data_IF_351456608553
#
_entry.id   IF_351456608553
#
_cell.length_a   1.000
_cell.length_b   1.000
_cell.length_c   1.000
_cell.angle_alpha   90.00
_cell.angle_beta   90.00
_cell.angle_gamma   90.00
#
_symmetry.space_group_name_H-M   'P 1'
#
loop_
_entity.id
_entity.type
_entity.pdbx_description
1 polymer ?
#
# COMPACT_ATOMS: atom_id res chain seq x y z
N UNK A 1 5.56 13.50 1.59
CA UNK A 1 4.34 13.06 2.08
C UNK A 1 3.91 13.93 3.09
N UNK A 2 2.66 14.11 3.26
CA UNK A 2 1.88 15.47 3.78
C UNK A 2 1.68 14.79 5.63
N UNK A 3 1.92 15.66 6.54
CA UNK A 3 2.36 15.15 7.95
C UNK A 3 1.34 14.16 8.60
N UNK A 4 -0.10 14.51 7.90
CA UNK A 4 -1.17 13.14 8.58
C UNK A 4 -0.62 11.57 7.99
N UNK A 5 -0.23 11.51 7.06
CA UNK A 5 0.50 10.22 6.53
C UNK A 5 1.48 10.12 7.46
N UNK A 6 2.47 10.56 7.47
CA UNK A 6 3.73 10.30 8.06
C UNK A 6 3.02 9.91 9.26
N UNK A 7 2.34 11.04 10.45
CA UNK A 7 1.39 10.46 11.56
C UNK A 7 0.57 9.21 11.98
N UNK A 8 0.37 8.73 10.74
CA UNK A 8 -0.35 7.52 10.37
C UNK A 8 0.50 6.42 10.38
N UNK A 9 2.09 6.30 9.66
CA UNK A 9 2.94 5.35 9.72
C UNK A 9 3.40 5.34 10.83
N UNK A 10 3.70 6.73 11.95
CA UNK A 10 4.47 6.59 13.11
C UNK A 10 3.48 5.71 14.19
N UNK A 11 2.22 6.10 14.25
CA UNK A 11 1.46 4.71 15.20
C UNK A 11 1.61 3.70 14.82
N UNK A 12 1.04 3.62 13.44
CA UNK A 12 1.02 1.72 12.88
C UNK A 12 2.66 1.00 13.08
N UNK A 13 3.42 1.73 12.67
CA UNK A 13 5.31 1.20 13.83
C UNK A 13 4.81 1.05 14.82
N UNK A 14 4.78 2.09 15.97
CA UNK A 14 4.81 1.90 16.76
C UNK A 14 3.89 0.37 17.55
N UNK A 15 2.59 0.31 17.32
CA UNK A 15 1.35 -0.57 17.75
C UNK A 15 1.63 -1.88 16.78
N UNK A 16 2.65 -2.07 15.86
CA UNK A 16 3.19 -3.42 15.36
C UNK A 16 4.76 -3.97 15.86
N UNK A 17 4.95 -2.97 16.86
CA UNK A 17 6.27 -3.27 16.57
C UNK A 17 7.81 -3.26 16.08
N UNK A 18 7.58 -2.82 14.63
CA UNK A 18 8.21 -2.39 13.40
C UNK A 18 9.47 -1.66 14.36
N UNK A 19 10.49 -2.39 14.17
CA UNK A 19 11.86 -1.24 14.59
C UNK A 19 12.57 -0.60 13.34
N UNK A 20 11.84 -0.68 12.20
CA UNK A 20 12.26 0.00 11.17
C UNK A 20 11.93 1.24 10.98
N UNK A 21 13.27 2.40 11.12
CA UNK A 21 12.32 4.17 11.02
C UNK A 21 11.37 3.93 9.83
N UNK A 22 10.31 4.80 10.12
CA UNK A 22 9.67 5.15 9.04
C UNK A 22 10.10 5.95 7.99
N UNK A 23 10.07 4.95 6.69
CA UNK A 23 10.22 6.05 5.31
C UNK A 23 9.91 7.00 4.98
N UNK A 24 10.23 8.27 4.60
CA UNK A 24 9.56 9.23 3.47
C UNK A 24 9.99 9.19 1.95
N UNK A 25 9.01 9.07 1.60
CA UNK A 25 8.98 9.04 -0.08
C UNK A 25 7.92 9.89 -1.00
N UNK A 26 8.41 11.11 -1.73
CA UNK A 26 7.79 11.50 -2.57
C UNK A 26 6.74 10.78 -3.52
N UNK A 27 7.06 9.23 -3.80
CA UNK A 27 6.45 8.53 -4.76
C UNK A 27 4.62 8.52 -3.74
N UNK A 28 4.84 8.61 -2.40
CA UNK A 28 3.45 9.04 -1.82
C UNK A 28 2.76 10.35 -1.44
N UNK A 29 2.76 11.37 -2.22
CA UNK A 29 2.36 12.67 -1.89
C UNK A 29 1.33 12.69 -3.47
N UNK A 30 0.45 13.82 -2.83
CA UNK A 30 -0.79 13.96 -3.97
C UNK A 30 0.13 14.36 -5.23
N UNK A 31 -0.62 13.50 -5.83
CA UNK A 31 -0.42 14.08 -7.43
C UNK A 31 0.91 13.33 -8.13
N UNK A 32 1.51 12.10 -7.23
CA UNK A 32 2.58 11.35 -7.90
C UNK A 32 1.64 10.34 -8.75
N UNK A 33 2.38 9.71 -9.74
CA UNK A 33 2.37 8.47 -10.44
C UNK A 33 2.59 7.04 -9.85
N UNK A 34 1.38 6.26 -10.13
CA UNK A 34 1.63 4.57 -9.45
C UNK A 34 2.77 4.13 -9.31
N UNK A 35 3.31 4.66 -11.16
CA UNK A 35 4.50 3.41 -11.47
C UNK A 35 5.72 4.31 -10.75
N UNK A 36 5.84 5.59 -10.12
CA UNK A 36 6.76 6.11 -8.87
C UNK A 36 7.64 5.02 -7.79
N UNK A 37 5.90 4.67 -6.95
CA UNK A 37 5.93 4.12 -5.95
C UNK A 37 5.97 2.32 -6.08
N UNK A 38 5.52 2.05 -7.15
CA UNK A 38 5.63 0.77 -7.68
C UNK A 38 7.51 0.30 -7.92
N UNK A 39 8.19 1.58 -8.21
CA UNK A 39 9.61 1.22 -8.56
C UNK A 39 9.70 1.66 -7.12
N UNK A 40 9.60 2.40 -6.44
CA UNK A 40 10.51 2.56 -4.72
C UNK A 40 10.13 1.00 -4.47
N UNK A 41 8.83 0.47 -4.15
CA UNK A 41 8.74 -0.90 -3.70
C UNK A 41 9.23 -2.11 -4.16
N UNK A 42 9.42 -1.92 -5.38
CA UNK A 42 10.44 -2.98 -6.25
C UNK A 42 12.38 -2.91 -5.73
N UNK A 43 12.46 -1.77 -5.29
CA UNK A 43 13.69 -1.94 -4.92
C UNK A 43 13.91 -1.75 -3.39
N UNK A 44 12.60 -2.13 -2.99
CA UNK A 44 12.89 -2.47 -1.19
C UNK A 44 12.96 -4.45 -1.27
N UNK A 45 14.10 -4.84 -0.45
CA UNK A 45 14.42 -5.58 -0.13
C UNK A 45 13.74 -6.40 0.86
N UNK A 46 12.44 -5.83 1.72
CA UNK A 46 11.84 -6.28 2.86
C UNK A 46 10.52 -6.88 2.59
N UNK A 47 9.75 -8.05 2.86
CA UNK A 47 9.04 -9.20 2.97
C UNK A 47 7.98 -8.45 2.51
N UNK A 48 7.71 -7.24 3.66
CA UNK A 48 6.47 -6.56 3.90
C UNK A 48 6.53 -5.13 4.55
N UNK A 49 5.97 -4.31 3.74
CA UNK A 49 5.90 -3.22 3.42
C UNK A 49 4.35 -2.35 3.51
N UNK A 50 4.17 -1.55 4.67
CA UNK A 50 3.22 -0.63 4.74
C UNK A 50 3.20 0.33 4.62
N UNK A 51 2.69 0.68 3.30
CA UNK A 51 2.67 2.61 2.55
C UNK A 51 1.07 3.24 3.57
N UNK A 52 1.39 4.58 3.61
CA UNK A 52 0.24 5.59 4.23
C UNK A 52 0.27 6.11 3.36
N UNK A 53 -0.61 7.21 2.74
CA UNK A 53 -0.93 8.09 1.64
C UNK A 53 -2.14 8.66 1.91
N UNK A 54 -3.00 8.94 0.32
CA UNK A 54 -3.73 10.04 0.40
C UNK A 54 -4.64 8.93 -0.98
N UNK A 55 -6.18 9.28 -0.93
CA UNK A 55 -7.07 9.10 -1.91
C UNK A 55 -6.46 10.41 -3.14
N UNK A 56 -6.96 10.11 -4.50
CA UNK A 56 -6.82 9.09 -5.01
C UNK A 56 -5.86 8.06 -5.53
N UNK A 57 -4.58 8.84 -4.56
CA UNK A 57 -2.87 8.41 -5.24
C UNK A 57 -2.56 7.01 -4.69
N UNK A 58 -3.35 6.26 -3.40
CA UNK A 58 -3.37 4.73 -3.08
C UNK A 58 -4.62 3.99 -4.18
N UNK A 59 -5.68 4.96 -4.12
CA UNK A 59 -6.50 3.92 -5.01
C UNK A 59 -6.05 3.80 -6.01
N UNK A 60 -5.39 4.58 -7.17
CA UNK A 60 -4.72 4.37 -8.97
C UNK A 60 -3.60 3.42 -8.40
N UNK A 61 -2.70 3.23 -6.86
CA UNK A 61 -1.63 2.41 -7.08
C UNK A 61 -2.24 0.83 -6.91
N UNK A 62 -3.30 0.59 -5.90
CA UNK A 62 -4.03 -0.47 -6.28
C UNK A 62 -4.51 -1.14 -7.19
N UNK A 63 -5.42 0.16 -8.02
CA UNK A 63 -5.87 -0.32 -9.42
C UNK A 63 -4.78 -1.15 -10.45
N UNK A 64 -3.58 -0.12 -10.60
CA UNK A 64 -2.90 -0.17 -11.52
C UNK A 64 -2.08 -1.41 -10.88
N UNK A 65 -2.01 -1.63 -10.00
CA UNK A 65 -1.04 -2.85 -9.42
C UNK A 65 -1.57 -3.99 -9.69
N UNK A 66 -3.03 -4.27 -10.22
CA UNK A 66 -3.82 -5.29 -10.34
C UNK A 66 -4.26 -5.40 -11.33
N UNK A 67 -3.61 -4.70 -12.51
CA UNK A 67 -3.93 -4.13 -13.69
C UNK A 67 -5.70 -4.14 -14.02
N UNK A 68 -6.37 -3.20 -12.92
CA UNK A 68 -7.80 -2.74 -12.86
C UNK A 68 -7.88 -1.45 -13.53
N UNK A 69 -8.40 -0.81 -13.90
CA UNK A 69 -9.23 0.58 -13.74
C UNK A 69 -9.18 1.51 -13.22
N UNK A 70 -8.86 2.40 -13.53
CA UNK A 70 -8.97 3.65 -12.20
C UNK A 70 -10.08 4.15 -12.06
N UNK A 71 -10.66 4.20 -10.58
CA UNK A 71 -12.25 4.33 -10.24
C UNK A 71 -12.52 2.86 -9.79
N UNK A 72 -11.89 2.08 -10.16
CA UNK A 72 -12.05 0.44 -9.88
C UNK A 72 -12.55 0.43 -8.80
N UNK A 73 -11.56 0.54 -7.45
CA UNK A 73 -10.98 0.63 -5.92
C UNK A 73 -11.19 2.19 -5.41
N UNK A 74 -11.42 1.94 -4.37
CA UNK A 74 -11.49 2.74 -3.71
C UNK A 74 -11.28 2.99 -1.71
N UNK A 75 -10.31 3.27 -1.13
CA UNK A 75 -10.02 3.02 0.09
C UNK A 75 -10.51 4.13 0.88
N UNK A 76 -11.21 3.23 2.04
CA UNK A 76 -11.97 4.94 2.71
C UNK A 76 -10.69 5.47 3.66
N UNK A 77 -10.73 6.06 4.65
CA UNK A 77 -9.71 6.69 5.47
C UNK A 77 -9.60 5.74 6.51
N UNK A 78 -8.14 5.41 6.55
CA UNK A 78 -7.84 4.33 7.19
C UNK A 78 -8.26 2.89 7.00
N UNK A 79 -8.91 2.80 5.55
CA UNK A 79 -9.00 1.49 5.13
C UNK A 79 -7.65 0.90 4.47
N UNK A 80 -7.38 -0.57 4.28
CA UNK A 80 -6.39 -0.84 3.86
C UNK A 80 -6.37 -1.81 2.56
N UNK A 81 -5.39 -2.07 1.60
CA UNK A 81 -5.26 -2.78 0.60
C UNK A 81 -4.28 -3.89 1.15
N UNK A 82 -4.52 -5.14 1.05
CA UNK A 82 -3.17 -6.07 0.90
C UNK A 82 -2.86 -6.63 -0.22
N UNK A 83 -1.59 -6.42 -1.01
CA UNK A 83 -1.48 -6.74 -2.14
C UNK A 83 0.16 -8.00 -1.68
N UNK A 84 -0.15 -8.62 -2.69
CA UNK A 84 0.68 -9.76 -2.86
C UNK A 84 1.82 -9.94 -3.72
N UNK A 85 3.15 -9.55 -3.88
CA UNK A 85 3.68 -8.92 -5.05
C UNK A 85 4.64 -9.78 -5.58
N UNK A 86 4.52 -10.57 -6.93
CA UNK A 86 5.54 -11.57 -7.64
C UNK A 86 6.75 -10.80 -7.71
N UNK A 87 6.98 -9.66 -7.25
CA UNK A 87 8.84 -9.09 -7.81
C UNK A 87 9.77 -10.25 -7.62
N UNK A 88 10.71 -10.15 -8.58
CA UNK A 88 11.86 -11.25 -8.53
C UNK A 88 12.07 -12.79 -9.23
N UNK A 89 10.17 -12.41 -9.74
CA UNK A 89 10.22 -14.20 -10.08
C UNK A 89 10.94 -14.15 -12.00
N UNK A 90 11.22 -14.99 -12.37
CA UNK A 90 11.90 -15.30 -13.41
C UNK A 90 10.67 -15.10 -14.45
N UNK A 91 10.90 -14.27 -15.29
CA UNK A 91 9.60 -13.75 -15.83
C UNK A 91 8.23 -13.11 -15.49
N UNK A 92 8.76 -12.60 -14.79
CA UNK A 92 7.80 -11.79 -13.76
C UNK A 92 6.85 -10.84 -15.01
N UNK A 93 6.27 -9.86 -14.21
CA UNK A 93 4.69 -9.24 -14.82
C UNK A 93 5.57 -8.74 -16.21
N UNK A 94 4.76 -8.29 -17.04
CA UNK A 94 5.02 -8.12 -18.41
C UNK A 94 4.70 -6.53 -18.27
N UNK A 95 4.94 -5.52 -19.26
CA UNK A 95 4.61 -4.15 -18.94
C UNK A 95 2.93 -4.48 -19.57
N UNK A 96 2.04 -4.03 -18.53
CA UNK A 96 0.88 -4.06 -18.81
C UNK A 96 -0.05 -5.34 -18.09
N UNK A 97 0.74 -6.24 -17.75
CA UNK A 97 -0.27 -7.41 -16.63
C UNK A 97 0.12 -6.61 -15.55
N UNK A 98 -0.68 -7.29 -14.65
CA UNK A 98 -0.94 -6.97 -12.82
C UNK A 98 0.51 -7.73 -12.43
N UNK A 99 0.77 -6.40 -11.85
CA UNK A 99 1.67 -6.81 -10.54
C UNK A 99 1.77 -7.25 -9.20
N UNK A 100 0.69 -7.69 -8.74
CA UNK A 100 0.09 -8.12 -7.79
C UNK A 100 -1.61 -8.59 -7.72
N UNK A 101 -1.51 -9.29 -6.98
CA UNK A 101 -2.55 -10.10 -6.38
C UNK A 101 -3.63 -9.25 -5.30
N UNK A 102 -4.86 -8.85 -5.35
CA UNK A 102 -5.07 -8.52 -4.19
C UNK A 102 -5.85 -9.45 -3.40
N UNK A 103 -4.96 -9.29 -1.90
CA UNK A 103 -5.73 -10.47 -1.01
C UNK A 103 -6.86 -10.29 -0.59
N UNK A 104 -6.75 -8.81 0.06
CA UNK A 104 -8.16 -8.22 0.46
C UNK A 104 -7.91 -6.58 0.39
N UNK A 105 -9.11 -6.28 0.79
CA UNK A 105 -9.51 -4.66 0.73
C UNK A 105 -10.63 -4.42 2.03
N UNK A 106 -10.23 -3.68 2.83
CA UNK A 106 -10.81 -3.50 3.84
C UNK A 106 -11.17 -2.04 4.28
N UNK A 107 -12.46 -2.00 4.99
CA UNK A 107 -12.59 -0.69 5.34
C UNK A 107 -12.70 -0.73 6.75
N UNK A 108 -12.02 0.76 7.33
CA UNK A 108 -11.71 0.82 8.50
C UNK A 108 -12.73 -0.09 10.23
N UNK A 109 -14.03 -0.05 9.87
CA UNK A 109 -15.43 -0.92 10.48
C UNK A 109 -15.00 -2.08 10.27
N UNK A 110 -14.02 -2.67 9.49
CA UNK A 110 -14.35 -4.61 9.57
C UNK A 110 -12.61 -4.51 10.20
N UNK A 111 -11.53 -3.57 10.26
CA UNK A 111 -10.69 -3.77 10.55
C UNK A 111 -10.37 -3.52 11.99
N UNK A 112 -11.18 -2.70 12.60
CA UNK A 112 -11.26 -2.25 13.67
C UNK A 112 -12.34 -3.72 14.65
N UNK A 113 -12.94 -4.40 13.66
CA UNK A 113 -13.71 -5.49 14.70
C UNK A 113 -12.57 -6.66 14.51
N UNK A 114 -11.65 -7.33 13.16
CA UNK A 114 -10.52 -7.77 13.38
C UNK A 114 -9.64 -7.33 14.97
N UNK A 115 -9.12 -6.41 14.83
CA UNK A 115 -8.36 -6.13 15.81
C UNK A 115 -8.82 -5.94 17.68
N UNK A 116 -10.18 -6.41 17.64
CA UNK A 116 -11.29 -6.55 19.03
C UNK A 116 -10.89 -8.05 19.28
N UNK A 117 -10.74 -8.94 18.45
CA UNK A 117 -10.61 -10.33 18.57
C UNK A 117 -9.18 -10.62 19.43
N UNK A 118 -9.23 -11.22 20.11
CA UNK A 118 -7.87 -11.16 21.04
C UNK A 118 -6.92 -12.44 20.59
N UNK A 119 -5.94 -12.14 20.30
CA UNK A 119 -5.17 -12.92 19.89
C UNK A 119 -4.66 -14.25 20.57
#
# INVERSE_FOLDING_TARGET
PLVRSYQTAEIASEVLGVEAAVEITDALVPGAEPAELLATLASIDEERVLCTGHSPNLDRVVAASIGARFGSVFLKKCGTACLDFAWGVAGGPRPGEPKAELLWLLPPRVLRQLGRTPR
#
